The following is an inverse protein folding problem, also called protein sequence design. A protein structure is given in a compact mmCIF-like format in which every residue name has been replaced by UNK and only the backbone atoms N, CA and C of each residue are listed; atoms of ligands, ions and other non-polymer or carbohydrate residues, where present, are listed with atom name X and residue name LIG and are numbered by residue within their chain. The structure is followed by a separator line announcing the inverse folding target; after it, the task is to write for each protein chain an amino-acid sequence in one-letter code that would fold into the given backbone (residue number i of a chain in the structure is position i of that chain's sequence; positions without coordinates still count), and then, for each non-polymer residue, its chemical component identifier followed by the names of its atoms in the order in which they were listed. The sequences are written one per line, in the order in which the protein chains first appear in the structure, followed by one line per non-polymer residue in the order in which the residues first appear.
data_IF_960537213071
#
_entry.id   IF_960537213071
#
_cell.length_a   1.000
_cell.length_b   1.000
_cell.length_c   1.000
_cell.angle_alpha   90.00
_cell.angle_beta   90.00
_cell.angle_gamma   90.00
#
_symmetry.space_group_name_H-M   'P 1'
#
loop_
_entity.id
_entity.type
_entity.pdbx_description
1 polymer ?
#
# COMPACT_ATOMS: atom_id res chain seq x y z
N UNK A 1 -10.46 2.57 13.78
CA UNK A 1 -8.96 2.35 13.58
C UNK A 1 -8.74 1.61 12.56
N UNK A 2 -7.90 1.22 11.59
CA UNK A 2 -7.76 0.92 9.84
C UNK A 2 -6.30 0.76 10.17
N UNK A 3 -5.90 -0.69 10.24
CA UNK A 3 -4.10 -0.54 9.59
C UNK A 3 -3.85 -1.14 8.07
N UNK A 4 -3.00 -0.53 7.06
CA UNK A 4 -2.84 -1.01 5.97
C UNK A 4 -1.29 -1.04 5.91
N UNK A 5 -0.89 -2.18 5.23
CA UNK A 5 0.45 -2.68 5.30
C UNK A 5 1.07 -2.53 4.31
N UNK A 6 2.71 -2.34 4.00
CA UNK A 6 3.50 -2.38 2.67
C UNK A 6 4.40 -3.35 2.80
N UNK A 7 4.43 -4.43 2.58
CA UNK A 7 5.67 -5.16 2.98
C UNK A 7 7.18 -5.66 1.44
N UNK A 8 7.77 -5.38 1.88
CA UNK A 8 9.04 -4.79 0.54
C UNK A 8 9.32 -6.15 0.71
N UNK A 9 8.91 -7.03 -0.43
CA UNK A 9 9.71 -8.58 -0.51
C UNK A 9 11.10 -8.49 -0.45
N UNK A 10 11.97 -7.79 -1.44
CA UNK A 10 13.45 -7.76 -1.19
C UNK A 10 14.37 -7.58 -0.25
N UNK A 11 13.98 -6.18 0.23
CA UNK A 11 14.04 -6.20 1.84
C UNK A 11 14.18 -6.78 3.08
N UNK A 12 12.50 -8.01 2.80
CA UNK A 12 12.39 -8.61 4.66
C UNK A 12 11.41 -7.56 5.40
N UNK A 13 11.26 -6.01 5.12
CA UNK A 13 10.53 -5.42 5.83
C UNK A 13 9.15 -4.98 5.35
N UNK A 14 9.04 -4.55 6.66
CA UNK A 14 6.94 -4.38 6.97
C UNK A 14 7.17 -2.58 7.63
N UNK A 15 5.90 -1.93 6.46
CA UNK A 15 5.68 -0.59 7.17
C UNK A 15 3.98 -1.01 7.38
N UNK A 16 3.25 -0.45 8.89
CA UNK A 16 2.05 -0.16 8.53
C UNK A 16 1.56 1.01 9.03
N UNK A 17 0.80 1.82 8.13
CA UNK A 17 0.02 3.14 8.81
C UNK A 17 -1.31 2.54 9.55
N UNK A 18 -1.53 2.95 10.84
CA UNK A 18 -2.52 2.79 11.77
C UNK A 18 -3.60 4.01 11.72
N UNK A 19 -4.64 4.23 10.41
CA UNK A 19 -5.41 5.35 10.01
C UNK A 19 -6.33 5.75 11.60
N UNK A 20 -6.65 6.09 11.80
CA UNK A 20 -8.05 7.01 12.56
C UNK A 20 -9.16 7.33 12.20
N UNK A 21 -9.65 7.12 10.70
CA UNK A 21 -10.51 7.62 9.98
C UNK A 21 -11.10 6.40 9.23
N UNK A 22 -10.59 6.60 7.93
CA UNK A 22 -12.02 5.54 6.88
C UNK A 22 -10.39 4.61 6.14
N UNK A 23 -10.45 3.67 5.70
CA UNK A 23 -10.33 2.75 4.67
C UNK A 23 -10.59 3.16 3.74
N UNK A 24 -9.77 3.75 2.90
CA UNK A 24 -9.76 4.43 0.99
C UNK A 24 -9.04 4.39 0.42
N UNK A 25 -8.86 4.34 -0.72
CA UNK A 25 -7.81 4.58 -1.75
C UNK A 25 -6.61 5.26 -1.61
N UNK A 26 -7.09 6.26 -0.77
CA UNK A 26 -6.14 7.62 -0.44
C UNK A 26 -5.32 7.48 0.38
N UNK A 27 -5.90 6.81 1.48
CA UNK A 27 -5.01 6.15 2.80
C UNK A 27 -3.95 4.78 2.14
N UNK A 28 -4.45 4.11 1.77
CA UNK A 28 -4.05 2.98 0.87
C UNK A 28 -2.55 3.58 0.10
N UNK A 29 -2.80 4.88 -0.93
CA UNK A 29 -1.83 5.23 -1.26
C UNK A 29 -1.12 5.94 -0.31
N UNK A 30 -1.40 6.75 0.15
CA UNK A 30 -0.53 7.33 1.32
C UNK A 30 0.18 6.90 2.19
N UNK A 31 -0.17 5.26 2.61
CA UNK A 31 0.42 4.46 3.15
C UNK A 31 1.81 3.94 2.24
N UNK A 32 1.57 3.65 1.08
CA UNK A 32 2.76 3.62 -0.23
C UNK A 32 3.72 4.40 0.05
N UNK A 33 3.38 5.78 0.00
CA UNK A 33 4.17 7.26 0.24
C UNK A 33 5.11 7.51 1.83
N UNK A 34 4.18 6.86 2.53
CA UNK A 34 4.90 6.92 3.87
C UNK A 34 5.92 5.70 3.84
N UNK A 35 6.01 4.74 3.41
CA UNK A 35 6.83 3.44 3.50
C UNK A 35 8.14 3.80 1.84
N UNK A 36 7.94 4.61 1.07
CA UNK A 36 8.97 4.94 0.26
C UNK A 36 9.79 6.30 0.96
N UNK A 37 8.99 7.21 1.51
CA UNK A 37 9.52 8.29 2.64
C UNK A 37 10.59 7.81 3.41
N UNK A 38 9.50 6.72 4.46
CA UNK A 38 10.30 6.33 5.87
C UNK A 38 11.59 4.90 5.85
N UNK A 39 11.44 4.61 4.81
CA UNK A 39 12.05 2.77 4.33
C UNK A 39 12.47 2.42 3.18
N UNK A 40 11.78 2.82 1.81
CA UNK A 40 12.03 2.44 0.44
C UNK A 40 13.40 3.72 0.04
N UNK A 41 13.16 4.90 0.12
CA UNK A 41 13.97 5.24 -0.25
C UNK A 41 15.64 5.60 0.59
N UNK A 42 15.75 5.08 1.49
CA UNK A 42 16.99 4.57 2.01
C UNK A 42 17.80 3.86 1.50
N UNK A 43 16.78 2.37 1.08
CA UNK A 43 17.27 1.14 0.49
C UNK A 43 17.34 1.01 -0.86
N UNK A 44 16.70 2.26 -1.38
CA UNK A 44 16.17 2.45 -3.01
C UNK A 44 16.04 3.88 -3.81
N UNK A 45 17.55 4.42 -3.76
CA UNK A 45 17.73 5.48 -3.63
C UNK A 45 17.67 6.00 -5.27
N UNK A 46 18.04 5.11 -5.78
CA UNK A 46 17.70 5.64 -7.68
C UNK A 46 16.31 4.80 -8.11
N UNK A 47 15.77 4.34 -7.38
CA UNK A 47 14.72 3.71 -8.03
C UNK A 47 13.47 4.71 -8.94
N UNK A 48 13.72 4.05 -9.80
CA UNK A 48 12.67 4.93 -10.73
C UNK A 48 11.24 3.89 -11.21
N UNK A 49 11.33 2.32 -10.97
CA UNK A 49 10.24 2.09 -11.11
C UNK A 49 9.56 1.42 -9.36
N UNK A 50 8.34 1.16 -9.36
CA UNK A 50 7.85 0.62 -8.44
C UNK A 50 6.43 -0.41 -8.50
N UNK A 51 7.44 -1.57 -8.24
CA UNK A 51 6.08 -2.76 -8.69
C UNK A 51 5.34 -3.08 -7.31
N UNK A 52 3.97 -3.07 -7.41
CA UNK A 52 3.23 -3.13 -6.66
C UNK A 52 2.05 -4.37 -6.88
N UNK A 53 2.36 -5.26 -6.22
CA UNK A 53 1.31 -6.40 -6.02
C UNK A 53 0.19 -6.67 -4.77
N UNK A 54 -0.83 -5.99 -5.17
CA UNK A 54 -2.02 -5.80 -4.63
C UNK A 54 -3.52 -6.63 -4.98
N UNK A 55 -4.29 -7.35 -3.54
CA UNK A 55 -5.15 -7.79 -3.60
C UNK A 55 -6.83 -7.07 -4.44
N UNK A 56 -7.39 -7.88 -5.01
CA UNK A 56 -8.82 -7.15 -5.66
C UNK A 56 -9.59 -6.76 -4.96
N UNK A 57 -9.71 -6.57 -3.74
CA UNK A 57 -10.81 -6.04 -3.18
C UNK A 57 -10.63 -4.59 -2.02
N UNK A 58 -11.39 -4.18 -1.59
CA UNK A 58 -11.37 -3.20 -0.15
C UNK A 58 -10.65 -1.87 -1.02
N UNK A 59 -9.72 -0.95 -0.28
CA UNK A 59 -9.43 0.15 -0.59
C UNK A 59 -8.44 0.01 -2.02
N UNK A 60 -7.83 -0.96 -2.11
CA UNK A 60 -6.61 -1.15 -3.66
C UNK A 60 -7.49 -2.13 -4.31
N UNK A 61 -8.31 -2.12 -4.85
CA UNK A 61 -9.27 -2.75 -5.66
C UNK A 61 -9.24 -2.36 -6.68
N UNK A 62 -8.98 -3.48 -8.09
CA UNK A 62 -8.66 -2.77 -9.27
C UNK A 62 -9.78 -2.10 -9.86
N UNK A 63 -11.01 -2.11 -9.42
CA UNK A 63 -12.24 -1.66 -10.16
C UNK A 63 -12.19 -0.36 -9.25
N UNK A 64 -11.02 0.40 -8.17
CA UNK A 64 -11.39 1.17 -7.58
C UNK A 64 -11.40 2.30 -8.41
N UNK A 65 -12.15 3.24 -9.13
CA UNK A 65 -11.13 4.76 -9.43
C UNK A 65 -10.37 5.70 -8.65
N UNK A 66 -10.60 5.94 -7.58
CA UNK A 66 -9.62 6.36 -6.36
C UNK A 66 -8.39 5.85 -6.56
N UNK A 67 -8.53 4.04 -6.52
CA UNK A 67 -7.19 3.90 -6.55
C UNK A 67 -6.29 4.48 -7.21
N UNK A 68 -6.63 4.11 -8.81
CA UNK A 68 -5.90 4.29 -10.29
C UNK A 68 -5.17 6.16 -10.02
N UNK A 69 -6.59 7.08 -9.90
CA UNK A 69 -6.26 8.58 -9.73
C UNK A 69 -4.92 8.75 -8.13
N UNK A 70 -5.23 8.56 -7.21
CA UNK A 70 -4.03 8.37 -5.98
C UNK A 70 -2.85 8.18 -6.39
N UNK A 71 -3.13 6.64 -6.88
CA UNK A 71 -1.62 6.07 -7.55
C UNK A 71 -0.98 6.78 -8.74
N UNK A 72 -1.78 7.56 -9.76
CA UNK A 72 -1.07 8.95 -10.33
C UNK A 72 -0.77 9.86 -9.97
N UNK A 73 -0.97 10.31 -8.73
CA UNK A 73 -0.96 11.04 -8.10
C UNK A 73 0.31 11.10 -7.59
N UNK A 74 0.50 9.98 -6.61
CA UNK A 74 1.85 8.96 -6.36
C UNK A 74 3.18 9.44 -7.47
N UNK A 75 2.37 8.48 -8.67
CA UNK A 75 3.41 8.80 -10.00
C UNK A 75 4.52 9.91 -10.31
N UNK A 76 3.13 10.94 -10.41
CA UNK A 76 3.68 12.59 -10.45
C UNK A 76 4.16 12.94 -9.82
N UNK A 77 3.86 12.96 -8.10
CA UNK A 77 4.56 13.22 -7.21
C UNK A 77 6.39 12.87 -6.86
N UNK A 78 6.64 11.58 -7.01
CA UNK A 78 7.94 10.59 -7.22
C UNK A 78 8.83 10.66 -8.11
N UNK A 79 7.78 10.68 -9.26
CA UNK A 79 8.61 10.82 -10.98
C UNK A 79 8.79 9.15 -10.91
N UNK A 80 7.96 8.26 -10.39
CA UNK A 80 8.34 7.01 -10.31
C UNK A 80 6.60 5.94 -11.43
N UNK A 81 7.55 5.18 -12.44
CA UNK A 81 6.87 4.21 -12.82
C UNK A 81 6.03 3.11 -11.89
N UNK A 82 4.75 3.42 -11.91
CA UNK A 82 3.82 2.07 -10.95
C UNK A 82 3.66 1.30 -11.64
N UNK A 83 3.62 -0.02 -11.66
CA UNK A 83 3.60 -1.26 -12.14
C UNK A 83 2.61 -2.24 -11.08
N UNK A 84 1.43 -1.86 -10.91
CA UNK A 84 0.52 -2.51 -10.49
C UNK A 84 -0.17 -3.85 -11.28
N UNK A 85 0.18 -5.01 -10.31
CA UNK A 85 -0.19 -6.23 -10.80
C UNK A 85 -1.50 -6.87 -9.43
N UNK A 86 -2.43 -7.17 -9.68
CA UNK A 86 -3.54 -7.53 -8.70
C UNK A 86 -3.57 -9.11 -8.78
N UNK A 87 -3.70 -9.66 -7.40
CA UNK A 87 -3.90 -11.25 -7.46
C UNK A 87 -5.61 -10.86 -7.57
N UNK A 88 -5.75 -12.26 -8.40
CA UNK A 88 -7.30 -12.84 -8.98
C UNK A 88 -8.19 -13.01 -7.62
N UNK A 89 -9.81 -12.76 -7.46
CA UNK A 89 -10.73 -12.42 -6.61
C UNK A 89 -9.99 -13.61 -6.45
N UNK A 90 -10.27 -13.53 -4.61
CA UNK A 90 -10.63 -14.67 -3.75
C UNK A 90 -9.03 -15.57 -3.50
N UNK A 91 -8.14 -14.63 -4.11
CA UNK A 91 -7.13 -15.18 -3.56
C UNK A 91 -5.85 -14.45 -2.96
N UNK A 92 -6.26 -13.46 -2.06
CA UNK A 92 -5.72 -12.46 -1.32
C UNK A 92 -4.63 -13.70 -0.09
N UNK A 93 -4.80 -14.49 -0.25
CA UNK A 93 -4.18 -15.64 0.75
C UNK A 93 -2.66 -15.78 -0.05
N UNK A 94 -2.54 -15.48 -1.57
CA UNK A 94 -1.35 -16.01 -1.99
C UNK A 94 -0.70 -14.74 -2.24
N UNK A 95 -1.24 -13.26 -1.38
CA UNK A 95 -0.18 -12.49 -1.29
C UNK A 95 0.62 -12.43 -0.27
N UNK A 96 1.85 -12.37 -0.64
CA UNK A 96 3.43 -12.48 0.40
C UNK A 96 3.22 -11.88 1.78
N UNK A 97 2.82 -10.64 1.62
CA UNK A 97 2.69 -10.12 3.03
C UNK A 97 1.28 -10.49 4.27
N UNK A 98 0.81 -11.34 3.37
CA UNK A 98 -0.02 -12.69 4.63
C UNK A 98 0.67 -13.61 5.35
N UNK A 99 1.82 -13.64 4.77
CA UNK A 99 2.15 -15.03 5.35
C UNK A 99 3.63 -14.72 5.69
N UNK A 100 4.35 -13.61 5.31
CA UNK A 100 5.86 -12.94 5.92
C UNK A 100 5.79 -11.77 6.69
N UNK A 101 4.64 -10.98 6.76
CA UNK A 101 4.57 -9.83 7.62
C UNK A 101 3.47 -9.97 8.88
N UNK A 102 2.01 -10.53 8.43
CA UNK A 102 0.78 -10.38 9.19
C UNK A 102 0.14 -11.24 9.65
N UNK A 103 1.03 -12.28 9.55
CA UNK A 103 0.89 -13.00 10.47
C UNK A 103 1.73 -13.43 11.69
N UNK A 104 3.09 -12.92 11.96
CA UNK A 104 4.01 -12.56 12.73
C UNK A 104 3.81 -11.42 13.61
N UNK A 105 2.78 -10.30 13.06
CA UNK A 105 2.44 -9.28 13.64
C UNK A 105 1.76 -10.07 14.47
N UNK A 106 0.37 -10.65 14.01
CA UNK A 106 -0.90 -11.45 14.70
C UNK A 106 -0.12 -12.05 15.38
N UNK A 107 1.06 -12.87 15.99
CA UNK A 107 1.56 -13.63 16.87
C UNK A 107 2.06 -12.83 17.66
N UNK A 108 2.63 -12.03 17.60
CA UNK A 108 3.20 -10.54 18.28
C UNK A 108 2.14 -10.45 19.54
N UNK A 109 1.03 -10.34 18.68
CA UNK A 109 -0.21 -9.62 19.28
C UNK A 109 -1.04 -10.39 20.84
N UNK A 110 -0.39 -12.04 20.16
CA UNK A 110 -0.94 -12.89 21.17
C UNK A 110 -1.64 -12.58 22.51
N UNK A 111 -2.73 -12.59 23.33
CA UNK A 111 -2.57 -12.29 24.57
C UNK A 111 -2.64 -11.18 24.84
N UNK A 112 -2.05 -10.13 24.52
CA UNK A 112 -2.03 -8.44 24.65
C UNK A 112 -3.00 -7.99 24.03
N UNK A 113 -3.60 -6.93 25.28
CA UNK A 113 -4.86 -6.21 25.01
C UNK A 113 -4.68 -5.26 24.79
N UNK A 114 -4.91 -5.03 23.53
CA UNK A 114 -4.78 -3.50 22.59
C UNK A 114 -5.75 -2.18 23.11
N UNK A 115 -5.40 -2.33 24.68
CA UNK A 115 -5.72 -0.87 25.31
C UNK A 115 -5.75 0.13 24.73
N UNK A 116 -4.97 0.80 23.55
CA UNK A 116 -4.74 1.95 23.18
C UNK A 116 -4.36 2.26 21.59
N UNK A 117 -4.37 3.72 21.11
CA UNK A 117 -4.36 3.12 19.84
C UNK A 117 -2.70 3.38 19.75
N UNK A 118 -1.68 3.67 20.85
CA UNK A 118 -0.31 3.66 20.64
C UNK A 118 0.31 2.10 21.42
N UNK A 119 -0.61 1.51 21.78
CA UNK A 119 -0.41 0.33 22.13
C UNK A 119 -0.96 -0.83 20.73
N UNK A 120 -1.58 -0.05 20.01
CA UNK A 120 -1.64 -1.31 18.59
C UNK A 120 -0.05 -0.23 18.07
N UNK A 121 0.42 0.78 17.99
CA UNK A 121 1.40 1.03 17.18
C UNK A 121 2.30 0.50 17.64
N UNK A 122 2.59 0.54 18.63
CA UNK A 122 3.71 -0.34 19.61
C UNK A 122 4.30 -1.72 19.26
N UNK A 123 3.09 -2.36 19.32
CA UNK A 123 3.34 -3.68 18.97
C UNK A 123 2.94 -4.55 17.79
N UNK A 124 2.91 -3.57 17.03
CA UNK A 124 2.83 -3.61 15.23
C UNK A 124 4.80 -3.30 15.23
N UNK A 125 5.04 -2.75 15.57
CA UNK A 125 6.39 -1.67 15.45
C UNK A 125 7.99 -3.18 16.39
N UNK A 126 6.99 -3.46 17.09
CA UNK A 126 7.92 -4.27 17.94
C UNK A 126 8.26 -5.69 16.84
N UNK A 127 7.27 -6.16 16.45
CA UNK A 127 7.43 -7.17 15.32
C UNK A 127 8.69 -7.83 14.69
N UNK A 128 9.24 -8.40 15.00
CA UNK A 128 10.23 -8.60 14.29
C UNK A 128 10.95 -10.30 14.63
N UNK A 129 11.71 -10.67 13.18
CA UNK A 129 11.62 -12.14 13.32
C UNK A 129 13.63 -12.69 13.14
N UNK A 130 13.37 -14.36 13.62
CA UNK A 130 14.93 -14.42 13.73
C UNK A 130 15.13 -14.75 11.95
N UNK A 131 14.56 -14.58 10.41
CA UNK A 131 14.69 -14.40 9.64
C UNK A 131 15.20 -13.37 9.10
N UNK A 132 14.96 -12.18 9.74
CA UNK A 132 15.61 -10.81 9.84
C UNK A 132 13.94 -9.65 8.99
N UNK A 133 13.02 -10.24 9.61
CA UNK A 133 12.16 -9.47 9.49
C UNK A 133 11.96 -8.12 10.39
N UNK A 134 12.00 -7.07 9.44
CA UNK A 134 11.56 -5.74 10.46
C UNK A 134 10.34 -5.24 10.38
N UNK A 135 9.44 -4.52 11.24
CA UNK A 135 8.15 -3.62 10.69
C UNK A 135 8.45 -2.45 11.67
N UNK A 136 8.10 -1.60 10.89
CA UNK A 136 7.78 -0.33 11.53
C UNK A 136 6.16 0.33 11.28
N UNK A 137 5.70 0.99 12.36
CA UNK A 137 4.27 1.34 12.43
C UNK A 137 4.28 2.60 12.94
N UNK A 138 3.20 3.59 12.24
CA UNK A 138 2.83 4.76 13.17
C UNK A 138 1.28 5.10 13.03
N UNK A 139 1.26 5.72 13.58
CA UNK A 139 -0.52 6.48 13.55
C UNK A 139 -0.57 7.39 12.27
N UNK A 140 -1.44 7.41 11.11
CA UNK A 140 -1.89 8.42 10.60
C UNK A 140 -3.24 9.01 11.12
N UNK A 141 -3.09 10.20 11.40
CA UNK A 141 -4.37 11.18 11.84
C UNK A 141 -4.75 11.83 10.53
N UNK A 142 -4.55 11.32 9.26
CA UNK A 142 -5.38 12.05 8.44
C UNK A 142 -6.51 11.91 8.24
N UNK A 143 -6.69 13.14 7.50
CA UNK A 143 -8.76 12.61 6.98
C UNK A 143 -8.81 11.96 5.77
N UNK A 144 -9.15 10.96 5.51
CA UNK A 144 -9.47 10.17 4.31
C UNK A 144 -11.26 10.36 4.46
N UNK A 145 -11.54 11.27 3.12
CA UNK A 145 -13.14 11.24 2.96
C UNK A 145 -13.55 10.12 2.17
N UNK A 146 -14.82 9.40 2.61
CA UNK A 146 -15.45 8.35 1.46
C UNK A 146 -16.84 9.01 0.97
N UNK A 147 -16.54 7.95 -0.38
CA UNK A 147 -17.34 8.22 -1.09
C UNK A 147 -16.74 8.87 -2.31
N UNK A 148 -15.72 9.60 -2.14
CA UNK A 148 -15.44 10.67 -3.56
C UNK A 148 -15.80 9.71 -4.65
N UNK A 149 -15.86 10.54 -5.45
CA UNK A 149 -16.68 9.74 -6.91
C UNK A 149 -15.51 10.53 -7.50
N UNK A 150 -15.45 9.92 -8.61
CA UNK A 150 -14.51 10.06 -9.63
C UNK A 150 -15.19 9.64 -11.36
N UNK A 151 -14.84 11.39 -11.76
CA UNK A 151 -15.24 11.24 -12.99
C UNK A 151 -14.87 10.75 -14.25
N UNK A 152 -15.87 10.51 -15.17
CA UNK A 152 -14.97 9.68 -16.55
C UNK A 152 -13.71 10.97 -17.34
N UNK A 153 -13.78 11.90 -16.91
CA UNK A 153 -12.45 12.66 -17.73
C UNK A 153 -11.15 12.71 -16.98
N UNK A 154 -11.58 12.22 -15.36
CA UNK A 154 -10.54 11.92 -14.55
C UNK A 154 -9.79 10.68 -14.64
N UNK A 155 -10.62 10.02 -15.08
CA UNK A 155 -10.33 8.83 -15.31
C UNK A 155 -9.35 8.40 -16.81
N UNK A 156 -9.74 9.18 -17.97
CA UNK A 156 -9.66 9.44 -18.92
C UNK A 156 -8.38 10.18 -19.14
N UNK A 157 -7.82 10.96 -18.16
CA UNK A 157 -6.89 11.67 -18.16
C UNK A 157 -5.63 11.12 -17.28
N UNK A 158 -5.28 9.66 -16.88
CA UNK A 158 -4.56 8.85 -16.27
C UNK A 158 -3.71 8.63 -17.80
N UNK A 159 -2.33 8.26 -17.12
CA UNK A 159 -1.31 8.00 -18.22
C UNK A 159 -1.60 6.43 -17.55
N UNK A 160 -2.61 5.41 -17.86
CA UNK A 160 -2.48 4.09 -17.68
C UNK A 160 -2.48 3.31 -18.99
N UNK A 161 -1.46 2.24 -18.91
CA UNK A 161 -1.23 1.63 -19.75
C UNK A 161 -2.22 -0.34 -19.41
N UNK A 162 -2.85 -1.10 -20.02
CA UNK A 162 -2.99 -1.78 -19.55
C UNK A 162 -1.72 -3.04 -19.76
N UNK A 163 -2.04 -3.91 -19.17
CA UNK A 163 -1.05 -4.93 -19.23
C UNK A 163 -1.44 -5.53 -20.30
N UNK A 164 -0.31 -6.77 -21.45
CA UNK A 164 -0.89 -7.74 -22.14
C UNK A 164 -1.66 -9.06 -21.56
N UNK A 165 -1.55 -9.32 -20.33
CA UNK A 165 -2.34 -10.14 -19.68
C UNK A 165 -3.12 -10.01 -18.73
N UNK A 166 -4.08 -9.61 -18.68
CA UNK A 166 -5.29 -9.00 -17.71
C UNK A 166 -5.44 -7.63 -17.88
N UNK A 167 -5.50 -6.58 -19.21
CA UNK A 167 -5.27 -5.32 -18.53
C UNK A 167 -6.64 -4.67 -18.02
N UNK A 168 -7.54 -5.26 -17.68
CA UNK A 168 -8.51 -4.56 -16.72
C UNK A 168 -8.22 -4.53 -14.93
N UNK A 169 -7.32 -5.46 -14.62
CA UNK A 169 -6.56 -5.63 -13.20
C UNK A 169 -5.08 -5.59 -12.77
N UNK A 170 -4.42 -5.68 -14.34
CA UNK A 170 -3.19 -5.41 -13.90
C UNK A 170 -2.86 -4.48 -15.61
N UNK A 171 -1.98 -3.45 -14.54
CA UNK A 171 -1.66 -1.87 -15.36
C UNK A 171 -0.50 -1.04 -15.42
N UNK A 172 0.26 -0.48 -15.81
CA UNK A 172 1.40 0.74 -15.47
C UNK A 172 0.77 1.80 -15.66
N UNK A 173 1.29 2.43 -14.63
CA UNK A 173 0.74 4.50 -14.30
C UNK A 173 2.15 4.94 -14.47
N UNK A 174 2.13 5.67 -15.85
CA UNK A 174 3.71 6.55 -15.52
C UNK A 174 3.39 7.66 -15.13
N UNK A 175 4.32 8.51 -14.60
CA UNK A 175 4.16 10.00 -14.58
C UNK A 175 3.86 10.94 -15.92
N UNK A 176 2.71 11.97 -15.16
CA UNK A 176 2.50 12.52 -16.46
C UNK A 176 3.53 13.99 -16.48
N UNK A 177 4.34 14.47 -15.68
CA UNK A 177 5.02 15.40 -16.38
C UNK A 177 6.66 15.09 -15.71
N UNK A 178 7.13 14.22 -16.69
CA UNK A 178 8.54 13.71 -17.13
C UNK A 178 9.17 14.28 -18.15
N UNK A 179 9.48 15.87 -18.12
CA UNK A 179 10.07 16.67 -19.13
C UNK A 179 11.24 16.16 -19.12
#
# INVERSE_FOLDING_TARGET
MVPYGVYDVGTNTGWVSVGVTADTAAFAVNSIRVWRQRMGLQRHPDMRELTITADCGGSNGARVRLWKVELQRLADETGLVLHVHHYPPGTSKWNRIEHRMFCHITQNWRGRPLSSRMAVVELIGATTTNAGLKVECALDDGLYEKGVKITNAEMDSLAIEGNAFHPEWNYTIKPRNLD
#
